data_IF_981588997736
#
_entry.id   IF_981588997736
#
_cell.length_a   1.000
_cell.length_b   1.000
_cell.length_c   1.000
_cell.angle_alpha   90.00
_cell.angle_beta   90.00
_cell.angle_gamma   90.00
#
_symmetry.space_group_name_H-M   'P 1'
#
loop_
_entity.id
_entity.type
_entity.pdbx_description
1 polymer ?
#
# COMPACT_ATOMS: atom_id res chain seq x y z
N UNK A 1 -11.30 13.46 7.22
CA UNK A 1 -9.94 13.34 8.21
C UNK A 1 -9.15 13.00 7.67
N UNK A 2 -7.70 13.64 8.12
CA UNK A 2 -6.29 13.16 7.72
C UNK A 2 -5.82 11.96 8.62
N UNK A 3 -4.80 11.00 7.91
CA UNK A 3 -3.96 10.31 9.16
C UNK A 3 -2.91 11.30 9.23
N UNK A 4 -2.23 12.42 8.68
CA UNK A 4 -1.49 13.14 9.56
C UNK A 4 -1.64 13.42 10.36
N UNK A 5 -2.53 13.46 10.72
CA UNK A 5 -3.52 14.53 12.41
C UNK A 5 -3.43 13.23 13.24
N UNK A 6 -3.57 12.21 12.40
CA UNK A 6 -3.77 10.76 13.63
C UNK A 6 -2.74 10.56 14.29
N UNK A 7 -3.14 10.50 15.71
CA UNK A 7 -1.81 10.14 17.32
C UNK A 7 -2.72 8.83 18.16
N UNK A 8 -2.42 8.27 17.66
CA UNK A 8 -2.77 6.71 18.58
C UNK A 8 -2.16 6.56 19.61
N UNK A 9 -2.62 6.43 21.05
CA UNK A 9 -1.93 6.00 21.96
C UNK A 9 -1.36 5.12 21.93
N UNK A 10 -1.24 4.08 21.18
CA UNK A 10 -0.76 2.70 21.04
C UNK A 10 -0.41 2.30 19.93
N UNK A 11 0.66 2.55 19.05
CA UNK A 11 0.85 1.66 17.40
C UNK A 11 1.43 0.25 17.51
N UNK A 12 1.66 -0.28 18.83
CA UNK A 12 2.49 -1.50 18.66
C UNK A 12 1.18 -2.79 17.89
N UNK A 13 0.41 -2.69 18.31
CA UNK A 13 -0.06 -4.15 18.36
C UNK A 13 -1.60 -3.83 17.75
N UNK A 14 -1.97 -4.17 16.77
CA UNK A 14 -3.47 -3.90 15.70
C UNK A 14 -3.02 -5.42 15.13
N UNK A 15 -4.50 -6.03 15.02
CA UNK A 15 -4.33 -6.74 14.39
C UNK A 15 -5.22 -6.91 12.85
N UNK A 16 -6.39 -6.34 12.65
CA UNK A 16 -6.70 -5.58 11.81
C UNK A 16 -7.06 -4.55 11.26
N UNK A 17 -7.34 -3.51 10.76
CA UNK A 17 -7.42 -2.15 10.51
C UNK A 17 -8.22 -2.17 9.02
N UNK A 18 -9.36 -2.11 9.11
CA UNK A 18 -9.93 -1.47 7.95
C UNK A 18 -10.71 -0.09 7.97
N UNK A 19 -10.21 0.82 6.95
CA UNK A 19 -10.67 2.41 6.87
C UNK A 19 -11.02 2.28 5.52
N UNK A 20 -11.33 1.46 4.84
CA UNK A 20 -11.59 1.46 3.36
C UNK A 20 -13.37 2.27 3.28
N UNK A 21 -13.40 2.58 2.21
CA UNK A 21 -15.15 3.28 1.59
C UNK A 21 -15.02 4.82 2.29
N UNK A 22 -14.36 6.07 2.15
CA UNK A 22 -14.15 6.70 3.22
C UNK A 22 -13.41 7.96 2.14
N UNK A 23 -13.19 9.55 2.84
CA UNK A 23 -12.76 10.47 2.28
C UNK A 23 -11.41 10.94 2.59
N UNK A 24 -10.83 9.81 3.44
CA UNK A 24 -9.52 9.72 4.51
C UNK A 24 -8.40 10.06 3.36
N UNK A 25 -7.51 11.50 4.17
CA UNK A 25 -6.90 12.08 3.35
C UNK A 25 -4.91 11.64 4.43
N UNK A 26 -4.00 11.94 3.41
CA UNK A 26 -2.83 12.32 3.87
C UNK A 26 -2.40 10.91 4.24
N UNK A 27 -0.94 10.18 5.31
CA UNK A 27 -0.14 9.49 4.79
C UNK A 27 -0.17 8.49 6.27
N UNK A 28 0.02 7.18 5.66
CA UNK A 28 -0.80 6.28 6.84
C UNK A 28 0.49 5.91 6.88
N UNK A 29 2.16 6.56 6.80
CA UNK A 29 3.89 6.09 6.94
C UNK A 29 4.12 6.16 8.39
N UNK A 30 3.58 6.88 9.09
CA UNK A 30 3.65 7.08 10.41
C UNK A 30 3.21 5.80 11.25
N UNK A 31 2.45 5.33 10.87
CA UNK A 31 2.13 4.29 12.03
C UNK A 31 2.55 2.81 11.27
N UNK A 32 2.57 2.67 9.80
CA UNK A 32 3.19 1.39 9.34
C UNK A 32 4.24 1.49 9.55
N UNK A 33 5.04 2.26 9.00
CA UNK A 33 6.58 1.93 9.63
C UNK A 33 6.89 1.85 11.12
N UNK A 34 6.09 1.96 11.93
CA UNK A 34 5.83 2.03 13.32
C UNK A 34 5.62 0.50 14.53
N UNK A 35 4.62 0.16 13.35
CA UNK A 35 3.89 -0.38 13.95
C UNK A 35 4.65 -1.93 14.52
N UNK A 36 5.01 -2.70 15.21
CA UNK A 36 5.60 -3.88 15.66
C UNK A 36 4.72 -5.68 14.85
N UNK A 37 3.55 -5.21 14.98
CA UNK A 37 2.38 -6.44 15.14
C UNK A 37 1.25 -5.32 13.91
N UNK A 38 0.85 -6.22 13.12
CA UNK A 38 -0.36 -5.61 11.89
C UNK A 38 -0.46 -6.91 10.97
N UNK A 39 -1.30 -7.56 10.79
CA UNK A 39 -1.58 -8.74 10.21
C UNK A 39 -2.63 -8.39 8.77
N UNK A 40 -3.79 -6.89 9.01
CA UNK A 40 -4.41 -6.83 7.45
C UNK A 40 -4.27 -5.41 8.11
N UNK A 41 -4.30 -4.62 6.66
CA UNK A 41 -4.43 -3.01 6.33
C UNK A 41 -5.18 -3.04 5.36
N UNK A 42 -6.21 -2.20 5.26
CA UNK A 42 -7.23 -2.00 4.33
C UNK A 42 -7.71 -1.00 4.57
N UNK A 43 -7.25 -0.42 3.29
CA UNK A 43 -8.27 1.47 2.95
C UNK A 43 -8.17 1.63 1.78
N UNK A 44 -9.16 0.87 1.45
CA UNK A 44 -9.08 1.17 -0.18
C UNK A 44 -10.56 2.52 -0.43
N UNK A 45 -10.15 2.81 -1.64
CA UNK A 45 -11.59 3.60 -1.47
C UNK A 45 -11.64 4.96 -0.98
N UNK A 46 -10.26 5.85 -0.68
CA UNK A 46 -9.83 6.70 -0.04
C UNK A 46 -8.94 7.89 -1.07
N UNK A 47 -8.87 8.92 -0.37
CA UNK A 47 -8.13 9.82 -0.85
C UNK A 47 -6.43 9.80 -0.13
N UNK A 48 -5.86 8.88 0.31
CA UNK A 48 -4.60 8.89 0.77
C UNK A 48 -3.73 8.95 -0.47
N UNK A 49 -2.88 9.80 0.45
CA UNK A 49 -1.63 10.24 -0.48
C UNK A 49 -0.12 10.41 0.49
N UNK A 50 0.62 9.16 -0.32
CA UNK A 50 1.91 9.04 0.10
C UNK A 50 2.87 8.65 -0.70
N UNK A 51 3.97 8.64 -0.49
CA UNK A 51 4.96 7.64 -1.26
C UNK A 51 5.65 6.17 -0.70
N UNK A 52 4.64 5.39 -1.81
CA UNK A 52 4.59 3.90 -1.00
C UNK A 52 5.88 2.99 -1.28
N UNK A 53 7.11 4.07 -2.03
CA UNK A 53 8.56 3.56 -2.11
C UNK A 53 9.07 3.29 -0.37
N UNK A 54 8.79 4.62 0.43
CA UNK A 54 9.12 5.03 2.12
C UNK A 54 8.73 3.98 2.99
N UNK A 55 7.59 3.22 2.81
CA UNK A 55 6.93 2.24 3.74
C UNK A 55 7.94 1.47 4.26
N UNK A 56 7.77 0.67 5.28
CA UNK A 56 8.19 -0.25 6.05
C UNK A 56 6.83 -1.18 6.28
N UNK A 57 7.03 -2.90 6.43
CA UNK A 57 5.88 -3.43 6.96
C UNK A 57 6.22 -3.88 7.71
N UNK A 58 5.35 -4.26 8.66
CA UNK A 58 5.50 -5.74 10.27
C UNK A 58 5.75 -6.62 9.39
N UNK A 59 6.67 -7.74 10.01
CA UNK A 59 6.78 -8.68 9.26
C UNK A 59 5.68 -9.37 9.36
N UNK A 60 4.69 -9.46 10.07
CA UNK A 60 3.63 -10.10 10.29
C UNK A 60 2.37 -10.01 9.44
N UNK A 61 2.00 -8.31 8.76
CA UNK A 61 1.54 -8.13 7.64
C UNK A 61 1.55 -9.01 6.64
N UNK A 62 0.25 -9.45 6.64
CA UNK A 62 -0.44 -10.07 5.32
C UNK A 62 -1.51 -9.86 4.64
N UNK A 63 -1.79 -9.04 4.68
CA UNK A 63 -3.13 -8.63 3.67
C UNK A 63 -3.07 -7.22 3.47
N UNK A 64 -2.38 -6.28 2.19
CA UNK A 64 -2.88 -4.95 2.32
C UNK A 64 -3.53 -4.23 0.86
N UNK A 65 -4.88 -3.81 1.46
CA UNK A 65 -5.46 -2.95 0.06
C UNK A 65 -5.92 -1.95 0.68
N UNK A 66 -4.77 -1.01 -0.70
CA UNK A 66 -4.83 0.10 -0.71
C UNK A 66 -5.43 0.84 -2.52
N UNK A 67 -6.22 0.03 -2.68
CA UNK A 67 -6.79 0.81 -3.96
C UNK A 67 -7.58 1.47 -4.18
N UNK A 68 -7.88 2.27 -5.42
CA UNK A 68 -8.90 3.44 -5.14
C UNK A 68 -7.98 4.31 -4.45
N UNK A 69 -6.50 5.51 -4.62
CA UNK A 69 -6.29 5.92 -3.75
C UNK A 69 -5.50 7.38 -4.55
N UNK A 70 -4.72 7.81 -3.96
CA UNK A 70 -3.80 8.72 -4.84
C UNK A 70 -2.41 8.29 -4.18
N UNK A 71 -2.07 7.06 -4.19
CA UNK A 71 -0.59 6.91 -3.28
C UNK A 71 0.53 6.96 -4.92
N UNK A 72 1.34 7.67 -4.65
CA UNK A 72 2.22 7.60 -5.79
C UNK A 72 3.94 6.64 -5.07
N UNK A 73 5.02 7.15 -6.44
CA UNK A 73 5.90 6.45 -6.03
C UNK A 73 6.60 4.79 -6.51
N UNK A 74 7.04 4.29 -5.91
CA UNK A 74 7.39 2.70 -6.49
C UNK A 74 6.92 1.65 -5.40
N UNK A 75 6.28 0.66 -6.18
CA UNK A 75 6.13 -0.53 -5.22
C UNK A 75 7.59 -1.71 -4.81
N UNK A 76 7.45 -1.43 -2.81
CA UNK A 76 8.75 -1.70 -2.40
C UNK A 76 8.81 -3.20 -2.62
N UNK A 77 10.01 -3.63 -2.47
CA UNK A 77 9.64 -5.34 -2.72
C UNK A 77 9.33 -6.44 -1.54
N UNK A 78 9.27 -5.39 -0.29
CA UNK A 78 8.41 -6.29 0.73
C UNK A 78 7.28 -6.63 0.54
N UNK A 79 6.42 -6.07 -0.13
CA UNK A 79 5.22 -6.48 -0.44
C UNK A 79 5.19 -7.85 -1.25
N UNK A 80 6.14 -8.78 -2.05
CA UNK A 80 6.38 -9.96 -2.47
C UNK A 80 5.82 -11.05 -1.12
N UNK A 81 6.34 -10.55 0.29
CA UNK A 81 5.86 -11.56 1.12
C UNK A 81 4.68 -11.71 1.76
N UNK A 82 3.58 -10.91 1.09
CA UNK A 82 2.19 -10.69 1.62
C UNK A 82 1.68 -11.77 0.63
N UNK A 83 0.84 -12.02 1.29
CA UNK A 83 -0.33 -13.20 1.16
C UNK A 83 -1.61 -12.57 0.12
N UNK A 84 -2.30 -11.30 0.73
CA UNK A 84 -2.93 -10.77 -0.62
C UNK A 84 -2.49 -9.24 -0.72
N UNK A 85 -2.44 -8.63 -1.98
CA UNK A 85 -2.00 -7.50 -2.46
C UNK A 85 -2.96 -7.04 -2.99
N UNK A 86 -3.50 -5.59 -3.21
CA UNK A 86 -3.95 -4.94 -4.06
C UNK A 86 -3.50 -3.27 -3.87
N UNK A 87 -3.27 -2.86 -5.35
CA UNK A 87 -2.36 -1.30 -5.51
C UNK A 87 -3.29 -1.16 -6.11
N UNK A 88 -4.37 -1.53 -6.80
CA UNK A 88 -5.18 -0.86 -8.45
C UNK A 88 -5.33 0.58 -8.40
N UNK A 89 -5.58 1.22 -9.44
CA UNK A 89 -6.60 2.14 -9.41
C UNK A 89 -5.39 3.45 -8.23
N UNK A 90 -4.29 4.04 -8.45
CA UNK A 90 -3.40 4.47 -7.91
C UNK A 90 -2.83 5.65 -8.65
N UNK A 91 -1.48 6.48 -8.18
CA UNK A 91 -0.70 7.16 -9.08
C UNK A 91 0.70 6.00 -8.95
N UNK A 92 1.16 4.84 -8.84
CA UNK A 92 2.42 4.42 -8.54
C UNK A 92 3.28 4.24 -10.05
N UNK A 93 4.20 4.37 -10.19
CA UNK A 93 5.47 4.19 -11.47
C UNK A 93 6.32 3.37 -11.03
N UNK A 94 7.20 2.82 -12.08
CA UNK A 94 8.68 2.28 -12.28
C UNK A 94 8.27 0.97 -12.35
N UNK A 95 9.42 -0.06 -12.08
CA UNK A 95 9.44 -1.57 -12.32
C UNK A 95 9.18 -2.24 -10.99
N UNK A 96 7.90 -3.18 -11.21
CA UNK A 96 8.03 -3.90 -10.42
C UNK A 96 9.01 -4.74 -9.11
N UNK A 97 8.32 -4.99 -8.35
CA UNK A 97 9.51 -5.97 -7.62
C UNK A 97 9.33 -7.26 -8.03
N UNK A 98 9.72 -8.47 -8.16
CA UNK A 98 9.60 -10.02 -8.04
C UNK A 98 8.03 -9.89 -7.26
N UNK A 99 7.06 -11.02 -7.82
CA UNK A 99 5.53 -10.73 -7.36
C UNK A 99 5.16 -11.60 -7.86
N UNK A 100 3.97 -12.45 -7.00
CA UNK A 100 3.04 -13.24 -7.45
C UNK A 100 2.05 -13.11 -7.53
N UNK A 101 1.53 -11.62 -7.72
CA UNK A 101 0.24 -11.30 -7.59
C UNK A 101 0.02 -10.94 -9.15
N UNK A 102 -1.33 -11.14 -8.98
CA UNK A 102 -1.83 -11.22 -10.84
C UNK A 102 -1.81 -9.46 -11.34
N UNK A 103 -1.72 -9.28 -12.35
CA UNK A 103 -1.98 -8.31 -12.96
C UNK A 103 -2.60 -7.21 -12.48
N UNK A 104 -4.19 -8.03 -12.25
CA UNK A 104 -5.33 -7.16 -11.53
C UNK A 104 -5.06 -6.28 -10.32
N UNK A 105 -4.04 -6.82 -9.42
CA UNK A 105 -3.33 -5.70 -7.88
C UNK A 105 -2.91 -5.01 -8.75
N UNK A 106 -2.52 -4.32 -10.08
CA UNK A 106 -1.54 -3.59 -9.99
C UNK A 106 -2.17 -2.23 -11.04
N UNK A 107 -3.59 -2.80 -11.77
CA UNK A 107 -3.78 -2.60 -13.12
C UNK A 107 -4.37 -0.76 -12.40
N UNK A 108 -4.45 0.25 -13.34
CA UNK A 108 -5.06 1.49 -13.24
C UNK A 108 -3.54 2.53 -12.47
N UNK A 109 -2.09 2.19 -13.16
CA UNK A 109 -1.64 3.14 -12.53
C UNK A 109 -0.68 3.89 -13.66
N UNK A 110 0.09 4.64 -13.44
CA UNK A 110 0.36 5.68 -13.95
C UNK A 110 1.74 5.12 -14.98
N UNK A 111 2.80 4.68 -14.42
CA UNK A 111 3.59 3.80 -15.25
C UNK A 111 4.20 2.47 -14.46
N UNK A 112 3.74 1.49 -13.64
CA UNK A 112 4.25 0.39 -13.53
C UNK A 112 4.53 -0.40 -14.96
N UNK A 113 5.52 -1.24 -14.70
CA UNK A 113 6.03 -2.18 -15.53
C UNK A 113 6.51 -3.29 -15.05
N UNK A 114 7.26 -4.41 -16.20
CA UNK A 114 7.49 -5.57 -15.64
C UNK A 114 6.58 -6.43 -15.38
N UNK A 115 6.57 -7.81 -15.23
CA UNK A 115 5.83 -9.12 -15.06
C UNK A 115 5.16 -8.96 -13.19
N UNK A 116 3.85 -8.84 -13.75
CA UNK A 116 3.09 -9.76 -14.36
C UNK A 116 2.65 -8.56 -15.24
N UNK A 117 3.13 -7.22 -15.62
CA UNK A 117 2.57 -6.06 -16.21
C UNK A 117 3.23 -6.28 -17.48
N UNK A 118 3.01 -5.51 -18.66
CA UNK A 118 4.30 -5.06 -19.81
C UNK A 118 5.48 -4.73 -19.42
N UNK A 119 6.28 -5.44 -20.10
CA UNK A 119 7.87 -5.20 -19.55
C UNK A 119 8.06 -3.62 -19.86
N UNK A 120 9.12 -3.13 -18.89
CA UNK A 120 9.72 -1.81 -18.94
C UNK A 120 10.35 -1.13 -20.39
N UNK A 121 9.38 -0.33 -20.93
CA UNK A 121 10.39 0.08 -21.98
C UNK A 121 12.07 0.92 -21.52
N UNK A 122 13.36 0.02 -22.32
CA UNK A 122 14.55 0.88 -22.28
C UNK A 122 14.32 2.22 -22.25
#
# INVERSE_FOLDING_TARGET
MSLDDWKPAQTFYYDFIDLSENEITGSPARFLNQTEYLVEFKAAGNKLRFDMGKLTFAKTLTTLDISRNLVFGKVPAMVAGLKTLNVSHNHLCGKLPVTKFPASAFVGNDCLCGSPLSPCKA
#
